data_IF_671201320849
#
_entry.id   IF_671201320849
#
_cell.length_a   1.000
_cell.length_b   1.000
_cell.length_c   1.000
_cell.angle_alpha   90.00
_cell.angle_beta   90.00
_cell.angle_gamma   90.00
#
_symmetry.space_group_name_H-M   'P 1'
#
loop_
_entity.id
_entity.type
_entity.pdbx_description
1 polymer ?
#
# COMPACT_ATOMS: atom_id res chain seq x y z
N UNK A 1 -12.65 -11.26 -11.46
CA UNK A 1 -11.88 -10.03 -11.04
C UNK A 1 -11.31 -9.45 -11.88
N UNK A 2 -11.65 -7.64 -11.25
CA UNK A 2 -11.34 -6.73 -12.17
C UNK A 2 -9.86 -6.75 -12.14
N UNK A 3 -9.44 -6.37 -13.43
CA UNK A 3 -8.25 -5.75 -13.77
C UNK A 3 -7.40 -4.83 -12.97
N UNK A 4 -6.28 -5.53 -12.19
CA UNK A 4 -5.42 -5.01 -11.47
C UNK A 4 -4.24 -4.46 -11.74
N UNK A 5 -3.90 -4.89 -13.11
CA UNK A 5 -2.80 -4.07 -14.05
C UNK A 5 -3.46 -2.36 -14.05
N UNK A 6 -1.84 -1.50 -13.88
CA UNK A 6 -2.22 -0.30 -13.79
C UNK A 6 -2.75 0.28 -12.54
N UNK A 7 -3.12 -0.29 -10.96
CA UNK A 7 -4.00 0.11 -10.20
C UNK A 7 -2.58 0.43 -9.20
N UNK A 8 -3.42 1.68 -8.69
CA UNK A 8 -2.02 2.42 -7.46
C UNK A 8 -2.79 2.12 -6.14
N UNK A 9 -1.38 1.67 -5.09
CA UNK A 9 -1.80 1.57 -4.19
C UNK A 9 -0.34 2.23 -3.18
N UNK A 10 -1.31 2.42 -2.16
CA UNK A 10 0.26 3.46 -1.13
C UNK A 10 0.23 2.68 -0.31
N UNK A 11 1.92 2.79 0.10
CA UNK A 11 2.59 1.70 1.08
C UNK A 11 3.07 2.81 2.46
N UNK A 12 2.31 2.79 3.64
CA UNK A 12 2.58 4.21 4.62
C UNK A 12 3.55 2.71 6.07
N UNK A 13 4.44 2.65 5.59
CA UNK A 13 5.40 1.81 6.83
C UNK A 13 6.74 1.73 6.53
N UNK A 14 7.06 1.60 8.18
CA UNK A 14 8.34 1.50 8.32
C UNK A 14 9.23 0.78 7.22
N UNK A 15 10.39 0.90 7.03
CA UNK A 15 11.31 -0.05 6.70
C UNK A 15 11.58 -1.15 6.69
N UNK A 16 11.12 -2.62 6.27
CA UNK A 16 10.76 -3.77 6.55
C UNK A 16 10.43 -4.91 5.74
N UNK A 17 9.94 -6.34 5.44
CA UNK A 17 10.02 -6.92 4.50
C UNK A 17 8.85 -7.14 3.68
N UNK A 18 7.62 -6.19 4.59
CA UNK A 18 6.48 -6.45 3.88
C UNK A 18 6.27 -4.98 3.37
N UNK A 19 7.04 -3.90 3.25
CA UNK A 19 7.11 -2.84 2.30
C UNK A 19 7.56 -3.93 0.66
N UNK A 20 9.07 -4.83 1.08
CA UNK A 20 9.01 -5.34 -0.03
C UNK A 20 8.33 -6.57 -0.91
N UNK A 21 7.28 -7.11 0.35
CA UNK A 21 6.63 -7.89 0.22
C UNK A 21 5.19 -7.27 -0.97
N UNK A 22 5.05 -6.44 -0.83
CA UNK A 22 3.84 -5.26 -1.46
C UNK A 22 4.39 -5.00 -2.62
N UNK A 23 5.76 -4.22 -2.76
CA UNK A 23 6.20 -4.09 -3.77
C UNK A 23 6.12 -5.44 -5.20
N UNK A 24 7.05 -6.24 -4.43
CA UNK A 24 6.91 -7.39 -5.13
C UNK A 24 5.10 -8.38 -5.62
N UNK A 25 4.48 -7.85 -4.41
CA UNK A 25 3.21 -8.46 -5.11
C UNK A 25 2.55 -7.37 -6.34
N UNK A 26 2.59 -5.99 -6.63
CA UNK A 26 2.39 -4.69 -7.09
C UNK A 26 3.16 -5.13 -8.50
N UNK A 27 4.32 -5.83 -8.43
CA UNK A 27 5.08 -5.93 -9.91
C UNK A 27 4.55 -7.22 -10.17
N UNK A 28 4.23 -8.13 -9.46
CA UNK A 28 3.43 -9.33 -9.98
C UNK A 28 2.06 -9.36 -11.07
N UNK A 29 1.24 -8.31 -9.87
CA UNK A 29 -0.05 -8.15 -10.26
C UNK A 29 0.11 -6.64 -11.70
N UNK A 30 0.80 -6.87 -12.22
CA UNK A 30 0.78 -5.63 -12.49
C UNK A 30 0.47 -3.77 -12.27
N UNK A 31 0.42 -4.08 -10.51
CA UNK A 31 0.06 -2.69 -9.93
C UNK A 31 1.21 -1.51 -9.67
N UNK A 32 0.72 -0.66 -9.21
CA UNK A 32 2.09 0.53 -9.32
C UNK A 32 1.42 1.10 -7.95
N UNK A 33 2.88 0.36 -7.14
CA UNK A 33 2.87 0.53 -5.53
C UNK A 33 3.44 1.84 -5.24
N UNK A 34 2.76 2.87 -4.20
CA UNK A 34 3.30 4.16 -3.95
C UNK A 34 3.92 4.13 -2.50
N UNK A 35 5.17 4.01 -2.34
CA UNK A 35 5.89 4.38 -1.18
C UNK A 35 5.83 5.64 -0.85
N UNK A 36 5.17 5.37 0.78
CA UNK A 36 4.72 6.81 1.40
C UNK A 36 6.17 7.10 2.48
N UNK A 37 6.83 8.49 2.18
CA UNK A 37 7.71 8.79 3.08
C UNK A 37 6.90 8.99 4.78
N UNK A 38 7.06 8.65 5.94
CA UNK A 38 6.44 8.19 6.89
C UNK A 38 6.79 9.44 7.95
N UNK A 39 7.52 10.60 7.30
CA UNK A 39 7.85 11.38 7.71
C UNK A 39 6.74 12.90 7.48
N UNK A 40 6.12 12.49 6.61
CA UNK A 40 4.87 13.48 6.13
C UNK A 40 4.02 13.47 7.10
N UNK A 41 3.47 14.65 6.81
CA UNK A 41 2.30 15.08 7.83
C UNK A 41 0.74 14.70 7.21
N UNK A 42 0.15 14.57 8.01
CA UNK A 42 -1.37 13.97 7.51
C UNK A 42 -2.09 14.60 5.59
N UNK A 43 -1.50 16.20 5.68
CA UNK A 43 -2.42 16.83 4.80
C UNK A 43 -1.30 16.53 3.84
N UNK A 44 -0.23 16.09 3.62
CA UNK A 44 0.83 16.16 2.52
C UNK A 44 0.90 14.53 2.16
N UNK A 45 0.36 13.67 2.89
CA UNK A 45 -0.09 12.08 2.61
C UNK A 45 -1.19 12.25 1.96
N UNK A 46 -2.25 13.34 2.37
CA UNK A 46 -3.90 13.21 1.35
C UNK A 46 -3.27 13.81 0.18
N UNK A 47 -2.54 14.10 0.09
CA UNK A 47 -1.76 15.09 -1.56
C UNK A 47 -1.40 14.00 -2.29
N UNK A 48 -0.55 13.44 -1.89
CA UNK A 48 0.13 12.14 -2.48
C UNK A 48 -1.38 10.88 -3.03
N UNK A 49 -1.83 10.61 -2.10
CA UNK A 49 -2.87 10.04 -2.43
C UNK A 49 -3.85 10.40 -3.58
N UNK A 50 -4.15 11.54 -3.50
CA UNK A 50 -4.78 11.93 -4.46
C UNK A 50 -4.07 12.40 -5.82
N UNK A 51 -2.70 12.61 -5.54
CA UNK A 51 -2.46 13.28 -6.89
C UNK A 51 -1.79 11.78 -7.77
N UNK A 52 -1.46 10.79 -7.08
CA UNK A 52 -1.59 9.12 -7.34
C UNK A 52 -2.73 8.23 -7.73
N UNK A 53 -4.01 9.42 -7.27
CA UNK A 53 -5.20 8.20 -7.43
C UNK A 53 -4.90 6.44 -6.55
N UNK A 54 -4.30 6.58 -5.93
CA UNK A 54 -4.28 5.73 -4.94
C UNK A 54 -5.76 5.21 -4.01
N UNK A 55 -6.06 4.28 -4.79
CA UNK A 55 -7.44 3.52 -4.29
C UNK A 55 -7.39 2.70 -2.94
N UNK A 56 -6.07 2.32 -2.42
CA UNK A 56 -6.04 1.65 -1.21
C UNK A 56 -4.98 2.39 -0.80
N UNK A 57 -4.69 1.69 0.66
CA UNK A 57 -3.51 2.13 1.85
C UNK A 57 -2.64 0.85 2.29
N UNK A 58 -2.10 0.79 2.80
CA UNK A 58 -1.61 -0.65 3.04
C UNK A 58 -0.42 0.38 4.68
N UNK A 59 -1.08 0.43 5.50
CA UNK A 59 -0.30 1.15 6.97
C UNK A 59 0.61 0.47 7.79
N UNK A 60 1.22 0.57 8.62
CA UNK A 60 1.70 0.06 9.60
C UNK A 60 1.00 0.39 10.85
N UNK A 61 0.69 -0.77 12.04
CA UNK A 61 -0.61 -0.06 12.72
C UNK A 61 -0.41 0.92 13.60
N UNK A 62 1.09 1.82 13.63
CA UNK A 62 1.20 2.90 14.33
C UNK A 62 0.83 4.09 13.78
N UNK A 63 1.06 3.79 12.30
CA UNK A 63 0.18 5.18 11.29
C UNK A 63 -1.31 5.29 11.41
N UNK A 64 -1.80 4.16 11.68
CA UNK A 64 -3.38 4.27 11.46
C UNK A 64 -4.25 5.62 12.03
N UNK A 65 -3.70 6.29 13.40
CA UNK A 65 -3.77 7.16 14.09
C UNK A 65 -3.81 8.64 13.52
N UNK A 66 -2.69 8.10 12.42
CA UNK A 66 -3.27 9.83 11.04
C UNK A 66 -4.27 9.80 10.84
N UNK A 67 -5.14 8.79 10.23
CA UNK A 67 -6.67 8.68 9.70
C UNK A 67 -7.26 9.33 10.53
N UNK A 68 -7.59 9.95 11.48
CA UNK A 68 -7.99 10.39 12.66
C UNK A 68 -7.98 11.82 12.12
N UNK A 69 -7.20 12.53 11.31
CA UNK A 69 -6.73 13.91 11.44
C UNK A 69 -8.22 14.21 9.51
N UNK A 70 -8.52 15.26 9.71
CA UNK A 70 -9.66 15.33 8.71
C UNK A 70 -9.31 15.02 6.88
N UNK A 71 -7.96 15.16 6.57
CA UNK A 71 -7.18 15.00 5.57
C UNK A 71 -7.26 13.71 5.13
N UNK A 72 -7.09 12.93 5.81
CA UNK A 72 -7.10 11.27 5.88
C UNK A 72 -8.63 10.61 6.23
N UNK A 73 -9.45 11.33 6.70
CA UNK A 73 -10.38 10.21 7.48
C UNK A 73 -11.16 9.71 6.35
N UNK A 74 -11.48 9.82 5.10
CA UNK A 74 -12.20 9.43 4.28
C UNK A 74 -11.20 8.41 3.40
N UNK A 75 -9.98 8.23 3.98
CA UNK A 75 -9.00 7.11 3.07
C UNK A 75 -9.47 6.19 4.02
N UNK A 76 -10.10 6.08 5.82
CA UNK A 76 -9.83 5.45 6.51
C UNK A 76 -10.71 3.55 6.31
N UNK A 77 -11.56 4.04 5.38
CA UNK A 77 -12.33 2.39 5.25
C UNK A 77 -11.45 2.10 3.79
N UNK A 78 -10.54 2.76 3.18
CA UNK A 78 -9.51 2.15 2.21
C UNK A 78 -8.14 1.86 2.61
N UNK A 79 -8.25 1.41 3.92
CA UNK A 79 -6.86 1.67 4.93
C UNK A 79 -6.84 0.03 5.38
N UNK A 80 -5.78 -0.71 4.88
CA UNK A 80 -5.06 -2.00 5.42
C UNK A 80 -4.62 -1.85 6.61
N UNK A 81 -4.79 -2.52 7.44
CA UNK A 81 -3.40 -2.58 8.85
C UNK A 81 -2.58 -4.14 8.22
N UNK A 82 -1.07 -3.47 7.92
CA UNK A 82 -0.53 -4.12 7.86
C UNK A 82 0.47 -5.30 9.16
N UNK A 83 -0.05 -5.11 9.94
CA UNK A 83 1.00 -5.49 11.21
C UNK A 83 1.70 -4.56 11.72
N UNK A 84 2.48 -4.37 12.89
CA UNK A 84 3.63 -4.13 13.04
C UNK A 84 4.35 -5.31 12.78
N UNK A 85 6.17 -4.83 12.49
CA UNK A 85 7.09 -5.92 12.06
C UNK A 85 7.49 -7.01 13.36
N UNK A 86 6.91 -6.20 14.84
CA UNK A 86 6.85 -7.13 15.82
C UNK A 86 6.28 -6.17 16.91
N UNK A 87 5.10 -6.89 17.35
CA UNK A 87 4.25 -5.81 18.48
C UNK A 87 2.60 -6.85 18.11
N UNK A 88 1.83 -6.04 19.10
CA UNK A 88 0.39 -6.55 18.71
C UNK A 88 -0.24 -6.21 17.36
N UNK A 89 -1.26 -7.45 16.88
CA UNK A 89 -1.58 -6.97 15.35
C UNK A 89 -0.07 -7.90 14.75
N UNK A 90 0.84 -8.08 14.54
CA UNK A 90 1.46 -8.80 14.02
C UNK A 90 1.10 -9.84 12.94
N UNK A 91 0.19 -10.55 13.76
CA UNK A 91 -0.33 -11.77 13.20
C UNK A 91 -1.35 -11.43 12.14
N UNK A 92 -2.21 -10.53 12.07
CA UNK A 92 -3.46 -10.07 11.18
C UNK A 92 -3.13 -10.08 9.99
N UNK A 93 -1.76 -9.48 9.94
CA UNK A 93 -1.61 -9.21 7.87
C UNK A 93 -1.33 -10.90 7.81
N UNK A 94 -0.29 -11.89 8.50
CA UNK A 94 -0.27 -13.23 8.02
C UNK A 94 -1.36 -14.04 7.96
N UNK A 95 -2.45 -13.67 8.87
CA UNK A 95 -3.70 -14.51 9.15
C UNK A 95 -4.22 -14.33 7.56
N UNK A 96 -4.13 -12.72 7.12
CA UNK A 96 -4.81 -12.63 5.77
C UNK A 96 -4.31 -13.12 4.32
N UNK A 97 -2.95 -13.09 4.73
CA UNK A 97 -2.18 -13.88 3.65
C UNK A 97 -2.43 -14.99 3.47
N UNK A 98 -2.88 -15.91 4.59
CA UNK A 98 -2.68 -17.74 4.65
C UNK A 98 -4.34 -17.62 4.37
N UNK A 99 -4.95 -16.91 4.16
CA UNK A 99 -6.26 -16.87 3.76
C UNK A 99 -6.85 -16.11 2.07
N UNK A 100 -5.71 -16.13 1.92
CA UNK A 100 -5.74 -15.86 0.19
C UNK A 100 -5.71 -16.30 -0.60
N UNK A 101 -6.06 -16.98 -1.52
CA UNK A 101 -5.54 -17.55 -2.91
C UNK A 101 -4.50 -16.80 -3.63
N UNK A 102 -3.63 -17.88 -3.99
CA UNK A 102 -2.75 -17.87 -4.94
C UNK A 102 -3.03 -17.06 -5.82
N UNK A 103 -2.85 -16.26 -6.25
CA UNK A 103 -2.59 -15.07 -7.29
C UNK A 103 -2.67 -16.23 -8.78
N UNK A 104 -3.30 -15.95 -9.87
CA UNK A 104 -2.72 -16.81 -10.84
C UNK A 104 -1.84 -16.58 -11.73
N UNK A 105 -1.09 -16.94 -12.17
CA UNK A 105 0.32 -16.36 -13.41
C UNK A 105 -0.07 -15.22 -14.03
N UNK A 106 0.62 -13.89 -13.69
CA UNK A 106 0.10 -12.84 -14.28
C UNK A 106 0.59 -12.87 -15.67
N UNK A 107 -0.36 -12.12 -16.61
CA UNK A 107 0.00 -11.95 -17.85
C UNK A 107 1.10 -11.49 -18.37
N UNK A 108 2.20 -10.86 -19.38
CA UNK A 108 3.56 -10.92 -19.46
C UNK A 108 3.63 -9.25 -19.54
N UNK A 109 4.08 -8.95 -18.20
CA UNK A 109 4.32 -7.62 -18.06
C UNK A 109 4.66 -6.49 -19.22
N UNK A 110 4.08 -5.44 -19.39
CA UNK A 110 4.54 -4.48 -20.50
C UNK A 110 5.70 -3.91 -20.00
N UNK A 111 6.62 -3.80 -20.91
CA UNK A 111 8.36 -3.37 -20.67
C UNK A 111 8.27 -1.51 -20.34
N UNK A 112 7.37 -1.11 -20.85
CA UNK A 112 6.78 0.41 -20.71
C UNK A 112 6.02 0.96 -19.47
N UNK A 113 5.31 -0.02 -19.33
CA UNK A 113 3.79 0.11 -17.97
C UNK A 113 5.31 0.88 -16.73
N UNK A 114 4.32 1.49 -16.14
CA UNK A 114 5.13 2.02 -14.50
C UNK A 114 4.91 1.59 -13.60
N UNK A 115 6.17 0.37 -13.40
CA UNK A 115 6.16 -0.52 -11.81
C UNK A 115 6.24 -0.13 -10.48
N UNK A 116 6.50 1.48 -10.08
CA UNK A 116 6.74 2.04 -9.18
C UNK A 116 6.17 3.65 -9.99
N UNK A 117 5.59 4.56 -8.36
CA UNK A 117 5.39 5.39 -8.37
C UNK A 117 6.70 5.90 -6.89
N UNK A 118 7.14 7.28 -7.20
CA UNK A 118 7.72 7.66 -6.15
C UNK A 118 7.88 9.16 -6.25
N UNK A 119 7.60 9.91 -5.29
CA UNK A 119 7.45 10.86 -4.97
C UNK A 119 8.66 11.74 -4.41
N UNK A 120 9.46 12.56 -5.17
CA UNK A 120 10.39 13.84 -4.75
C UNK A 120 9.90 14.73 -4.17
N UNK A 121 10.53 15.39 -2.94
CA UNK A 121 9.98 16.48 -2.73
C UNK A 121 10.94 17.49 -3.29
#
# INVERSE_FOLDING_TARGET
MGRVAGARFAILSRNGFRVEELKWAGFWLGAIPVPINVHLASPEIAHILEDSACAHVFAESMFAPMFEHPALATRRSSMTNIGDAAGLNAEYYEAMLAAANPASSPDEADPDADALLIYTG
#
